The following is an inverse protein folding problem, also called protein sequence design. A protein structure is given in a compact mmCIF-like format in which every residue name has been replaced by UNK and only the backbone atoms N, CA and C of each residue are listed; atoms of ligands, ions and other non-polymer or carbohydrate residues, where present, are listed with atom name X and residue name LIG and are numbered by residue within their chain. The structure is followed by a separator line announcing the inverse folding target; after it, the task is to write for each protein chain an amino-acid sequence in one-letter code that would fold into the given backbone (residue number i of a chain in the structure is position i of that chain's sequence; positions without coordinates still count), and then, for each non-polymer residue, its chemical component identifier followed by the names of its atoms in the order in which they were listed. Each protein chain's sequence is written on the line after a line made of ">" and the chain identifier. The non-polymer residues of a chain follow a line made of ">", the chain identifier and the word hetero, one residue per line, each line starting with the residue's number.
data_IF_900179240949
#
_entry.id   IF_900179240949
#
_cell.length_a   1.000
_cell.length_b   1.000
_cell.length_c   1.000
_cell.angle_alpha   90.00
_cell.angle_beta   90.00
_cell.angle_gamma   90.00
#
_symmetry.space_group_name_H-M   'P 1'
#
loop_
_entity.id
_entity.type
_entity.pdbx_description
1 polymer ?
#
# COMPACT_ATOMS: atom_id res chain seq x y z
N UNK A 1 15.20 -23.05 -6.62
CA UNK A 1 15.26 -22.07 -6.86
C UNK A 1 14.36 -20.85 -7.32
N UNK A 2 13.63 -21.11 -8.46
CA UNK A 2 12.99 -20.04 -9.34
C UNK A 2 12.18 -18.82 -8.02
N UNK A 3 10.96 -19.75 -6.96
CA UNK A 3 10.20 -19.52 -6.60
C UNK A 3 11.14 -17.94 -5.67
N UNK A 4 12.38 -18.53 -4.83
CA UNK A 4 13.30 -17.10 -4.07
C UNK A 4 13.32 -15.72 -5.33
N UNK A 5 13.83 -16.16 -6.02
CA UNK A 5 14.17 -14.91 -7.00
C UNK A 5 13.00 -14.25 -7.79
N UNK A 6 11.67 -14.67 -7.95
CA UNK A 6 10.35 -14.49 -8.35
C UNK A 6 10.20 -13.71 -6.78
N UNK A 7 10.51 -13.95 -5.75
CA UNK A 7 9.99 -13.31 -4.66
C UNK A 7 10.37 -11.86 -4.27
N UNK A 8 12.05 -12.19 -4.56
CA UNK A 8 12.73 -10.67 -4.36
C UNK A 8 12.71 -9.87 -5.63
N UNK A 9 12.42 -10.73 -6.77
CA UNK A 9 11.82 -9.46 -7.71
C UNK A 9 10.80 -9.08 -7.85
N UNK A 10 9.51 -9.60 -6.82
CA UNK A 10 8.41 -8.87 -7.02
C UNK A 10 8.85 -7.61 -5.85
N UNK A 11 9.67 -7.95 -4.73
CA UNK A 11 9.98 -6.72 -3.90
C UNK A 11 11.08 -5.89 -4.36
N UNK A 12 11.56 -5.86 -5.41
CA UNK A 12 11.97 -4.82 -5.69
C UNK A 12 11.17 -3.75 -6.72
N UNK A 13 9.67 -4.27 -6.86
CA UNK A 13 8.89 -3.18 -7.91
C UNK A 13 8.67 -1.86 -7.06
N UNK A 14 8.79 -0.67 -7.67
CA UNK A 14 8.97 0.60 -7.20
C UNK A 14 7.59 0.77 -6.08
N UNK A 15 7.29 0.97 -4.75
CA UNK A 15 6.36 1.33 -4.19
C UNK A 15 5.85 0.06 -3.12
N UNK A 16 6.13 -0.88 -3.51
CA UNK A 16 5.41 -2.28 -2.70
C UNK A 16 6.51 -2.25 -1.65
N UNK A 17 5.44 -3.07 -0.37
CA UNK A 17 6.51 -3.13 0.93
C UNK A 17 6.74 -4.53 0.94
N UNK A 18 7.38 -4.54 1.67
CA UNK A 18 8.03 -6.08 1.57
C UNK A 18 6.90 -6.88 2.43
N UNK A 19 6.18 -5.99 3.58
CA UNK A 19 5.05 -6.96 4.34
C UNK A 19 3.70 -7.21 3.69
N UNK A 20 3.91 -6.49 2.10
CA UNK A 20 2.85 -6.84 1.67
C UNK A 20 2.70 -7.89 0.54
N UNK A 21 4.10 -8.36 -0.39
CA UNK A 21 5.06 -9.11 -0.67
C UNK A 21 4.72 -10.54 -0.36
N UNK A 22 5.24 -10.55 1.02
CA UNK A 22 5.78 -11.38 2.25
C UNK A 22 4.30 -12.31 2.60
N UNK A 23 3.37 -11.44 2.95
CA UNK A 23 1.68 -11.69 3.25
C UNK A 23 1.05 -12.41 1.86
N UNK A 24 1.14 -12.00 0.57
CA UNK A 24 0.86 -12.20 -0.48
C UNK A 24 1.37 -13.76 -0.95
N UNK A 25 2.77 -14.32 -0.22
CA UNK A 25 3.56 -14.90 -0.59
C UNK A 25 3.44 -16.27 0.50
N UNK A 26 2.27 -15.80 1.42
CA UNK A 26 2.46 -16.66 3.09
C UNK A 26 3.63 -17.26 3.74
N UNK A 27 4.64 -15.87 3.64
CA UNK A 27 6.21 -15.93 3.90
C UNK A 27 5.95 -14.52 5.50
N UNK A 28 6.77 -15.21 6.37
CA UNK A 28 7.24 -14.06 7.21
C UNK A 28 8.29 -13.16 6.59
N UNK A 29 7.85 -11.96 6.67
CA UNK A 29 8.96 -10.51 6.29
C UNK A 29 9.91 -10.76 6.20
N UNK A 30 10.59 -11.20 7.24
CA UNK A 30 11.98 -11.04 7.40
C UNK A 30 12.95 -12.50 6.51
N UNK A 31 12.11 -13.65 6.05
CA UNK A 31 12.73 -14.54 5.16
C UNK A 31 12.67 -13.55 3.74
N UNK A 32 11.86 -13.34 3.48
CA UNK A 32 12.32 -11.88 2.41
C UNK A 32 13.31 -11.02 2.37
N UNK A 33 13.61 -10.06 3.53
CA UNK A 33 14.29 -9.49 3.91
C UNK A 33 15.74 -10.38 3.59
N UNK A 34 16.26 -11.49 3.76
CA UNK A 34 16.87 -12.79 3.74
C UNK A 34 17.12 -12.80 2.28
N UNK A 35 16.32 -13.04 1.75
CA UNK A 35 16.45 -13.55 0.49
C UNK A 35 17.13 -12.07 -0.55
N UNK A 36 16.58 -10.75 -0.41
CA UNK A 36 17.00 -9.53 -0.96
C UNK A 36 18.69 -9.17 -0.46
N UNK A 37 18.85 -9.65 0.85
CA UNK A 37 20.25 -9.77 0.95
C UNK A 37 20.93 -10.94 0.21
N UNK A 38 20.63 -12.13 0.19
CA UNK A 38 21.43 -13.09 -0.79
C UNK A 38 21.29 -13.07 -1.93
N UNK A 39 20.21 -12.12 -2.67
CA UNK A 39 19.84 -11.71 -4.18
C UNK A 39 20.97 -10.57 -4.28
N UNK A 40 21.62 -9.88 -3.28
CA UNK A 40 22.84 -8.61 -3.44
C UNK A 40 23.76 -9.45 -3.41
N UNK A 41 23.89 -10.64 -2.67
CA UNK A 41 25.75 -11.01 -2.20
C UNK A 41 26.16 -12.20 -3.97
N UNK A 42 24.69 -12.69 -4.64
CA UNK A 42 24.89 -13.46 -5.95
C UNK A 42 24.57 -14.35 -5.32
N UNK A 43 24.24 -14.72 -4.18
CA UNK A 43 23.50 -16.18 -3.92
C UNK A 43 22.30 -16.58 -4.54
N UNK A 44 21.33 -15.64 -5.17
CA UNK A 44 20.69 -15.78 -5.08
C UNK A 44 20.40 -14.85 -6.33
N UNK A 45 20.25 -15.81 -7.94
CA UNK A 45 20.57 -15.22 -9.47
C UNK A 45 18.63 -15.10 -9.86
N UNK A 46 18.31 -13.56 -9.84
CA UNK A 46 17.75 -13.15 -9.74
C UNK A 46 17.39 -12.43 -11.62
N UNK A 47 18.83 -12.47 -12.35
CA UNK A 47 18.71 -12.20 -13.65
C UNK A 47 18.00 -13.49 -14.09
N UNK A 48 17.08 -13.30 -14.97
CA UNK A 48 15.92 -13.78 -16.09
C UNK A 48 14.82 -14.23 -15.79
N UNK A 49 14.39 -13.74 -14.71
CA UNK A 49 13.07 -13.74 -14.18
C UNK A 49 12.08 -12.70 -14.43
N UNK A 50 11.89 -12.99 -15.94
CA UNK A 50 10.18 -12.05 -16.32
C UNK A 50 9.06 -12.20 -15.42
N UNK A 51 9.25 -10.78 -14.60
CA UNK A 51 7.49 -10.73 -14.51
C UNK A 51 6.71 -10.25 -15.84
N UNK A 52 5.45 -10.60 -15.76
CA UNK A 52 4.36 -9.77 -16.77
C UNK A 52 4.40 -8.54 -16.45
N UNK A 53 4.92 -7.97 -17.25
CA UNK A 53 5.33 -6.52 -17.40
C UNK A 53 3.51 -5.55 -17.49
N UNK A 54 2.92 -6.39 -17.88
CA UNK A 54 1.32 -5.80 -17.98
C UNK A 54 0.38 -6.01 -16.67
N UNK A 55 1.12 -7.14 -16.20
CA UNK A 55 0.32 -7.24 -14.59
C UNK A 55 1.45 -6.25 -13.69
N UNK A 56 2.18 -5.74 -13.57
CA UNK A 56 2.76 -5.11 -12.78
C UNK A 56 3.10 -3.70 -12.90
N UNK A 57 2.32 -3.16 -14.64
CA UNK A 57 1.78 -2.27 -14.44
C UNK A 57 0.21 -1.85 -14.05
N UNK A 58 -0.45 -2.76 -13.99
CA UNK A 58 -1.73 -2.82 -13.38
C UNK A 58 -2.30 -3.02 -12.01
N UNK A 59 -1.04 -3.73 -11.45
CA UNK A 59 -0.61 -3.40 -10.01
C UNK A 59 -0.58 -2.01 -9.52
N UNK A 60 0.58 -1.14 -10.05
CA UNK A 60 1.03 -0.24 -9.80
C UNK A 60 -0.12 1.28 -10.16
N UNK A 61 -1.54 0.78 -10.94
CA UNK A 61 -1.95 1.87 -11.22
C UNK A 61 -3.23 1.31 -10.30
N UNK A 62 -3.73 0.32 -9.63
CA UNK A 62 -4.72 -0.25 -8.68
C UNK A 62 -4.39 0.44 -7.42
N UNK A 63 -2.67 0.52 -6.89
CA UNK A 63 -1.97 0.83 -5.82
C UNK A 63 -2.20 2.44 -5.93
N UNK A 64 -2.54 3.26 -7.02
CA UNK A 64 -1.74 4.65 -6.86
C UNK A 64 -3.41 4.83 -7.02
N UNK A 65 -4.54 3.93 -7.43
CA UNK A 65 -5.80 4.38 -6.99
C UNK A 65 -6.46 4.20 -5.88
N UNK A 66 -5.59 2.97 -4.97
CA UNK A 66 -6.39 2.85 -3.37
C UNK A 66 -5.58 4.11 -2.74
N UNK A 67 -4.51 4.57 -3.10
CA UNK A 67 -3.93 5.30 -2.31
C UNK A 67 -4.92 6.58 -2.14
N UNK A 68 -5.35 7.30 -3.53
CA UNK A 68 -5.94 7.96 -3.83
C UNK A 68 -7.51 7.92 -2.80
N UNK A 69 -7.81 7.36 -3.08
CA UNK A 69 -9.12 6.52 -2.36
C UNK A 69 -9.42 7.05 -1.26
N UNK A 70 -8.20 6.37 -0.42
CA UNK A 70 -8.06 6.47 0.94
C UNK A 70 -7.88 7.73 1.32
N UNK A 71 -7.06 8.61 0.56
CA UNK A 71 -7.03 10.17 1.25
C UNK A 71 -8.25 10.64 1.32
N UNK A 72 -8.96 10.58 -0.22
CA UNK A 72 -10.69 10.98 -0.55
C UNK A 72 -11.38 10.34 0.72
N UNK A 73 -11.67 9.70 0.83
CA UNK A 73 -12.30 9.00 2.38
C UNK A 73 -12.16 9.96 3.40
N UNK A 74 -10.54 10.28 4.16
CA UNK A 74 -10.32 11.06 5.02
C UNK A 74 -10.40 12.41 4.85
N UNK A 75 -10.34 13.26 4.04
CA UNK A 75 -10.95 14.32 3.20
C UNK A 75 -12.64 14.37 3.45
N UNK A 76 -13.13 13.59 2.96
CA UNK A 76 -14.81 13.29 3.18
C UNK A 76 -14.75 13.02 4.71
N UNK A 77 -14.42 12.62 5.55
CA UNK A 77 -14.81 12.41 6.73
C UNK A 77 -14.31 13.78 7.60
N UNK A 78 -13.59 13.84 7.10
CA UNK A 78 -12.72 15.62 7.88
C UNK A 78 -14.32 16.25 7.58
N UNK A 79 -14.54 16.47 6.29
CA UNK A 79 -15.39 17.36 5.88
C UNK A 79 -17.14 17.32 6.35
N UNK A 80 -17.42 16.34 6.73
CA UNK A 80 -18.54 15.86 7.46
C UNK A 80 -18.47 16.31 8.70
N UNK A 81 -17.30 16.20 9.80
CA UNK A 81 -17.05 16.25 10.81
C UNK A 81 -16.94 18.04 10.65
N UNK A 82 -16.78 18.91 10.05
CA UNK A 82 -16.47 20.26 9.81
C UNK A 82 -18.44 20.51 9.69
N UNK A 83 -19.26 20.16 8.83
CA UNK A 83 -20.48 20.55 8.89
C UNK A 83 -21.38 19.97 10.14
N UNK A 84 -20.70 19.15 10.55
CA UNK A 84 -21.75 18.28 11.95
C UNK A 84 -21.17 19.61 12.69
N UNK A 85 -19.62 19.77 13.36
CA UNK A 85 -19.47 20.82 14.13
C UNK A 85 -20.66 22.29 14.04
N UNK A 86 -20.18 22.79 12.59
CA UNK A 86 -21.13 24.09 12.55
C UNK A 86 -22.51 24.39 12.44
N UNK A 87 -23.20 22.92 12.19
CA UNK A 87 -24.96 22.98 12.36
C UNK A 87 -24.81 22.46 13.89
N UNK A 88 -24.13 21.67 15.01
CA UNK A 88 -24.30 22.28 16.37
C UNK A 88 -23.84 23.04 16.94
N UNK A 89 -23.08 23.92 16.84
CA UNK A 89 -22.67 25.47 16.51
C UNK A 89 -23.73 26.66 16.44
N UNK A 90 -24.40 26.35 15.17
CA UNK A 90 -25.79 27.26 15.03
C UNK A 90 -26.68 26.78 15.69
N UNK A 91 -27.18 25.49 16.26
CA UNK A 91 -28.01 25.38 17.20
C UNK A 91 -28.31 25.81 18.70
N UNK A 92 -26.75 25.72 19.26
CA UNK A 92 -26.72 25.92 20.67
C UNK A 92 -27.06 27.70 20.63
N UNK A 93 -26.52 27.90 19.81
CA UNK A 93 -26.71 29.76 19.42
C UNK A 93 -28.41 30.05 19.56
N UNK A 94 -28.77 29.62 19.39
CA UNK A 94 -30.39 29.43 18.50
C UNK A 94 -31.04 29.05 20.23
N UNK A 95 -30.95 27.82 20.84
CA UNK A 95 -31.34 28.03 22.15
C UNK A 95 -31.11 28.84 23.39
N UNK A 96 -29.98 29.20 23.20
CA UNK A 96 -29.86 30.44 24.07
C UNK A 96 -30.68 32.01 23.99
N UNK A 97 -31.00 31.97 22.76
CA UNK A 97 -31.57 33.20 22.36
C UNK A 97 -33.47 33.02 22.91
N UNK A 98 -33.83 32.07 23.78
CA UNK A 98 -35.17 32.07 24.00
C UNK A 98 -35.28 32.21 25.73
#
# INVERSE_FOLDING_TARGET
>A
MHFKATAVRLSEIPGLLIQDVAEALDIHPFMLSRWRKQAREGLIVTKGVKLDDQTVAELKRLRDLEKKYKVLQMEHELLKKAIGFTSEQRRKSSDTSK
#
